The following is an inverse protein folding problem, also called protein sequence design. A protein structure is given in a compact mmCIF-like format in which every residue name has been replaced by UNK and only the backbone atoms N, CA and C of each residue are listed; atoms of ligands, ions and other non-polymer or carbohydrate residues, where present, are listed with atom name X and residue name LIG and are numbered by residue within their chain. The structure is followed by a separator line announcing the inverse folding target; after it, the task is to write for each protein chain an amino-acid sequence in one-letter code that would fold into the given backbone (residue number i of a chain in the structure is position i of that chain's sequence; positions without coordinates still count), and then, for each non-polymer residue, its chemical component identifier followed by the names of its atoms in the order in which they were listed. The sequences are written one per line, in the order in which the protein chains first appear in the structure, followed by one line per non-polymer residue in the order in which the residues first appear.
data_IF_308712065151
#
_entry.id   IF_308712065151
#
_cell.length_a   1.000
_cell.length_b   1.000
_cell.length_c   1.000
_cell.angle_alpha   90.00
_cell.angle_beta   90.00
_cell.angle_gamma   90.00
#
_symmetry.space_group_name_H-M   'P 1'
#
loop_
_entity.id
_entity.type
_entity.pdbx_description
1 polymer ?
#
# COMPACT_ATOMS: atom_id res chain seq x y z
N UNK A 1 -50.51 36.86 28.91
CA UNK A 1 -49.60 35.53 29.91
C UNK A 1 -47.91 35.34 29.55
N UNK A 2 -47.47 35.39 30.84
CA UNK A 2 -45.91 35.02 30.90
C UNK A 2 -45.70 33.82 30.65
N UNK A 3 -44.34 33.59 29.65
CA UNK A 3 -43.50 32.49 29.24
C UNK A 3 -43.44 31.60 30.38
N UNK A 4 -43.88 30.47 30.72
CA UNK A 4 -43.67 29.32 31.73
C UNK A 4 -41.86 29.89 31.44
N UNK A 5 -41.30 29.47 32.81
CA UNK A 5 -40.09 29.43 33.67
C UNK A 5 -38.93 28.79 32.95
N UNK A 6 -39.60 26.97 32.15
CA UNK A 6 -38.58 26.55 31.90
C UNK A 6 -38.31 26.53 30.58
N UNK A 7 -39.33 27.12 29.80
CA UNK A 7 -39.30 27.41 28.21
C UNK A 7 -38.06 28.77 28.20
N UNK A 8 -37.68 29.47 29.46
CA UNK A 8 -36.71 30.92 29.70
C UNK A 8 -35.48 30.07 29.64
N UNK A 9 -35.70 28.63 30.22
CA UNK A 9 -34.48 28.55 30.86
C UNK A 9 -33.98 27.14 29.29
N UNK A 10 -34.76 26.72 29.24
CA UNK A 10 -34.33 25.88 28.23
C UNK A 10 -33.53 26.72 26.86
N UNK A 11 -34.39 27.91 26.44
CA UNK A 11 -33.96 28.59 25.44
C UNK A 11 -32.30 29.10 25.63
N UNK A 12 -32.27 29.44 27.55
CA UNK A 12 -30.80 30.17 27.88
C UNK A 12 -30.21 29.02 27.31
N UNK A 13 -30.17 27.92 28.18
CA UNK A 13 -29.28 26.90 27.49
C UNK A 13 -28.70 26.43 26.47
N UNK A 14 -30.00 26.29 25.42
CA UNK A 14 -29.52 25.96 24.08
C UNK A 14 -29.15 27.25 23.33
N UNK A 15 -29.10 28.21 24.15
CA UNK A 15 -28.30 29.55 23.53
C UNK A 15 -26.87 29.71 23.72
N UNK A 16 -26.45 29.16 25.11
CA UNK A 16 -25.27 28.80 25.82
C UNK A 16 -24.42 27.83 24.86
N UNK A 17 -25.08 27.07 24.66
CA UNK A 17 -24.84 25.59 23.97
C UNK A 17 -24.30 26.14 22.66
N UNK A 18 -25.00 26.83 21.63
CA UNK A 18 -24.79 27.27 20.58
C UNK A 18 -23.52 28.49 20.39
N UNK A 19 -23.20 29.85 21.47
CA UNK A 19 -22.40 30.05 21.68
C UNK A 19 -21.24 29.43 22.09
N UNK A 20 -21.59 28.33 22.71
CA UNK A 20 -20.15 28.12 23.45
C UNK A 20 -19.64 26.40 22.11
N UNK A 21 -20.59 26.49 21.31
CA UNK A 21 -19.63 25.54 20.11
C UNK A 21 -19.31 25.97 18.96
N UNK A 22 -18.18 26.69 19.35
CA UNK A 22 -17.23 27.57 17.78
C UNK A 22 -17.84 26.76 16.46
N UNK A 23 -18.73 27.72 15.42
CA UNK A 23 -18.70 27.68 14.01
C UNK A 23 -17.02 26.79 13.57
N UNK A 24 -16.27 26.74 14.01
CA UNK A 24 -15.03 26.25 13.97
C UNK A 24 -15.38 24.64 13.78
N UNK A 25 -15.44 24.09 15.09
CA UNK A 25 -16.48 23.21 15.68
C UNK A 25 -17.11 22.19 14.80
N UNK A 26 -17.47 23.00 13.91
CA UNK A 26 -18.99 21.97 12.91
C UNK A 26 -17.99 22.14 11.87
N UNK A 27 -17.61 20.60 10.95
CA UNK A 27 -17.12 20.21 9.92
C UNK A 27 -18.23 21.05 9.12
N UNK A 28 -17.65 21.30 8.05
CA UNK A 28 -19.34 22.38 7.35
C UNK A 28 -19.17 21.43 5.99
N UNK A 29 -18.21 20.34 5.96
CA UNK A 29 -18.11 19.13 4.79
C UNK A 29 -17.49 17.54 5.54
N UNK A 30 -17.99 16.89 4.91
CA UNK A 30 -17.65 15.53 4.98
C UNK A 30 -16.21 15.70 4.96
N UNK A 31 -15.53 14.84 5.45
CA UNK A 31 -14.02 14.46 4.84
C UNK A 31 -13.76 13.94 3.56
N UNK A 32 -13.21 14.20 2.47
CA UNK A 32 -13.69 14.55 0.99
C UNK A 32 -12.94 12.95 1.04
N UNK A 33 -13.20 11.54 0.50
CA UNK A 33 -12.45 10.65 0.58
C UNK A 33 -11.74 10.46 -1.07
N UNK A 34 -10.49 10.25 -0.69
CA UNK A 34 -9.84 10.10 -1.99
C UNK A 34 -9.56 8.40 -1.71
N UNK A 35 -9.04 8.17 -3.35
CA UNK A 35 -8.61 6.25 -3.38
C UNK A 35 -7.39 6.85 -3.90
N UNK A 36 -6.78 5.32 -4.16
CA UNK A 36 -5.92 5.45 -5.04
C UNK A 36 -5.20 3.27 -5.46
N UNK A 37 -5.13 3.05 -6.33
CA UNK A 37 -4.93 2.23 -6.87
C UNK A 37 -3.56 1.34 -7.32
N UNK A 38 -3.39 0.13 -6.47
CA UNK A 38 -1.88 -0.33 -6.63
C UNK A 38 -2.31 -1.98 -7.27
N UNK A 39 -1.32 -2.38 -8.75
CA UNK A 39 -1.46 -3.39 -9.32
C UNK A 39 -0.38 -4.24 -8.76
N UNK A 40 -0.59 -4.93 -7.81
CA UNK A 40 0.68 -6.21 -7.35
C UNK A 40 0.95 -7.36 -8.24
N UNK A 41 1.93 -7.15 -9.40
CA UNK A 41 2.12 -8.14 -10.56
C UNK A 41 2.93 -9.01 -9.96
N UNK A 42 2.81 -10.05 -9.20
CA UNK A 42 3.20 -11.25 -8.66
C UNK A 42 3.76 -12.36 -9.78
N UNK A 43 4.48 -13.36 -9.10
CA UNK A 43 5.03 -14.02 -10.08
C UNK A 43 3.96 -14.87 -10.49
N UNK A 44 2.87 -15.46 -9.78
CA UNK A 44 1.76 -15.95 -10.19
C UNK A 44 0.78 -15.52 -10.65
N UNK A 45 0.35 -14.79 -10.19
CA UNK A 45 -1.04 -13.81 -10.33
C UNK A 45 -1.07 -12.61 -10.17
N UNK A 46 -1.44 -11.56 -11.08
CA UNK A 46 -1.69 -10.08 -10.22
C UNK A 46 -2.79 -9.56 -9.41
N UNK A 47 -3.05 -8.95 -8.94
CA UNK A 47 -4.10 -8.71 -7.59
C UNK A 47 -3.91 -6.98 -7.87
N UNK A 48 -5.39 -6.23 -8.17
CA UNK A 48 -5.53 -4.94 -8.04
C UNK A 48 -5.92 -4.48 -6.70
N UNK A 49 -5.71 -3.22 -5.94
CA UNK A 49 -5.83 -2.94 -4.75
C UNK A 49 -6.09 -1.83 -5.56
N UNK A 50 -7.51 -1.82 -4.62
CA UNK A 50 -8.26 -0.17 -4.31
C UNK A 50 -8.31 0.06 -2.95
N UNK A 51 -7.25 1.62 -2.81
CA UNK A 51 -7.37 1.72 -1.12
C UNK A 51 -8.06 2.97 -0.96
N UNK A 52 -8.62 3.37 -0.03
CA UNK A 52 -9.02 4.41 0.22
C UNK A 52 -8.62 5.31 1.71
N UNK A 53 -8.49 7.00 1.71
CA UNK A 53 -8.62 7.75 2.57
C UNK A 53 -9.09 8.49 3.07
N UNK A 54 -9.60 9.11 3.95
CA UNK A 54 -9.67 10.66 4.24
C UNK A 54 -8.77 11.98 3.87
N UNK A 55 -9.11 13.19 3.84
CA UNK A 55 -8.47 14.25 3.61
C UNK A 55 -7.61 14.34 4.76
N UNK A 56 -8.02 13.50 6.43
CA UNK A 56 -7.50 13.67 7.54
C UNK A 56 -5.70 12.96 7.18
N UNK A 57 -4.98 13.46 7.06
CA UNK A 57 -2.95 13.31 7.55
C UNK A 57 -2.75 13.45 8.84
N UNK A 58 -1.98 12.22 9.03
CA UNK A 58 -1.39 12.07 10.28
C UNK A 58 0.02 12.49 9.64
N UNK A 59 0.91 13.93 10.16
CA UNK A 59 1.69 14.42 9.98
C UNK A 59 2.03 14.33 8.04
N UNK A 60 1.22 14.83 7.68
CA UNK A 60 1.44 15.08 5.93
C UNK A 60 1.00 13.43 5.36
N UNK A 61 1.33 12.20 6.05
CA UNK A 61 0.65 11.15 5.73
C UNK A 61 -0.64 10.32 5.85
N UNK A 62 -1.61 9.96 4.80
CA UNK A 62 -2.98 9.76 5.01
C UNK A 62 -2.90 8.00 5.90
N UNK A 63 -4.12 8.08 6.50
CA UNK A 63 -4.39 6.75 6.97
C UNK A 63 -5.09 6.36 6.23
N UNK A 64 -4.78 4.45 5.46
CA UNK A 64 -5.26 4.48 4.18
C UNK A 64 -6.20 3.14 5.39
N UNK A 65 -7.18 2.38 3.92
CA UNK A 65 -8.13 1.50 4.27
C UNK A 65 -7.89 0.71 2.88
N UNK A 66 -7.63 -0.59 2.76
CA UNK A 66 -7.90 -1.41 1.81
C UNK A 66 -9.98 -1.30 1.36
N UNK A 67 -9.80 -0.82 0.38
CA UNK A 67 -11.69 -0.42 0.07
C UNK A 67 -11.95 -2.10 -0.01
N UNK A 68 -11.56 -2.40 -1.49
CA UNK A 68 -11.51 -3.99 -1.89
C UNK A 68 -10.44 -4.45 -2.57
N UNK A 69 -10.59 -5.51 -3.48
CA UNK A 69 -9.35 -5.87 -4.58
C UNK A 69 -9.71 -6.54 -5.19
N UNK A 70 -9.31 -7.12 -6.43
CA UNK A 70 -9.29 -7.50 -7.72
C UNK A 70 -8.30 -8.16 -8.44
N UNK A 71 -8.60 -9.80 -8.12
CA UNK A 71 -7.80 -11.10 -8.87
C UNK A 71 -7.65 -10.73 -10.53
N UNK A 72 -6.64 -10.70 -11.05
CA UNK A 72 -6.65 -10.93 -12.84
C UNK A 72 -6.77 -12.25 -12.82
N UNK A 73 -7.34 -12.59 -13.28
CA UNK A 73 -7.70 -13.99 -14.44
C UNK A 73 -6.54 -13.88 -15.29
N UNK A 74 -5.91 -15.11 -14.79
CA UNK A 74 -4.99 -15.84 -15.85
C UNK A 74 -3.75 -15.68 -14.94
N UNK A 75 -2.74 -15.97 -15.56
CA UNK A 75 -1.39 -16.08 -15.26
C UNK A 75 -0.27 -15.14 -15.16
N UNK A 76 0.38 -14.49 -13.67
CA UNK A 76 1.51 -13.41 -13.34
C UNK A 76 2.00 -13.13 -14.83
N UNK A 77 2.21 -11.79 -14.88
CA UNK A 77 2.66 -10.81 -16.01
C UNK A 77 3.80 -11.59 -16.95
N UNK A 78 4.58 -12.25 -16.08
CA UNK A 78 5.87 -12.10 -16.66
C UNK A 78 5.74 -13.64 -17.77
N UNK A 79 4.33 -14.18 -17.42
CA UNK A 79 4.00 -15.16 -18.93
C UNK A 79 3.52 -14.85 -20.13
N UNK A 80 3.50 -13.79 -20.38
CA UNK A 80 2.92 -13.24 -20.84
C UNK A 80 4.41 -12.19 -22.07
N UNK A 81 5.74 -12.79 -21.87
CA UNK A 81 6.57 -12.63 -22.01
C UNK A 81 6.93 -12.63 -23.93
N UNK A 82 6.54 -14.13 -24.46
CA UNK A 82 5.99 -14.12 -25.91
C UNK A 82 4.77 -13.31 -26.85
N UNK A 83 4.03 -12.37 -25.91
CA UNK A 83 2.59 -11.92 -26.03
C UNK A 83 2.39 -10.57 -25.54
N UNK A 84 2.78 -9.68 -25.76
CA UNK A 84 2.90 -8.65 -24.76
C UNK A 84 1.50 -7.84 -25.30
N UNK A 85 1.32 -8.01 -25.97
CA UNK A 85 -0.07 -7.15 -26.65
C UNK A 85 -1.30 -7.67 -25.29
N UNK A 86 -1.26 -9.27 -25.18
CA UNK A 86 -2.13 -9.82 -24.50
C UNK A 86 -2.26 -9.40 -22.76
N UNK A 87 -1.20 -8.82 -22.37
CA UNK A 87 -0.86 -8.48 -21.07
C UNK A 87 -1.98 -6.98 -20.96
N UNK A 88 -2.19 -6.28 -21.78
CA UNK A 88 -3.55 -5.70 -21.54
C UNK A 88 -4.48 -5.71 -21.52
N UNK A 89 -4.71 -6.41 -22.37
CA UNK A 89 -6.50 -7.23 -22.41
C UNK A 89 -6.64 -8.20 -20.96
N UNK A 90 -5.68 -8.76 -20.05
CA UNK A 90 -5.53 -9.64 -19.19
C UNK A 90 -6.47 -8.43 -17.72
N UNK A 91 -6.03 -6.84 -18.04
CA UNK A 91 -6.27 -5.92 -16.79
C UNK A 91 -7.59 -5.65 -16.70
N UNK A 92 -8.29 -5.76 -18.11
CA UNK A 92 -9.24 -4.78 -18.62
C UNK A 92 -10.70 -5.20 -17.39
N UNK A 93 -10.86 -6.44 -17.19
CA UNK A 93 -11.60 -6.96 -16.33
C UNK A 93 -11.68 -5.90 -15.25
N UNK A 94 -10.13 -5.53 -14.03
CA UNK A 94 -10.41 -5.69 -13.05
C UNK A 94 -10.13 -4.19 -13.08
N UNK A 95 -9.58 -3.56 -14.58
CA UNK A 95 -9.68 -2.15 -14.44
C UNK A 95 -11.08 -1.66 -14.76
N UNK A 96 -11.62 -1.94 -15.56
CA UNK A 96 -13.41 -2.22 -16.15
C UNK A 96 -14.09 -1.97 -14.18
N UNK A 97 -13.76 -2.97 -13.50
CA UNK A 97 -14.35 -3.25 -12.26
C UNK A 97 -14.25 -2.20 -11.22
N UNK A 98 -12.90 -1.66 -11.03
CA UNK A 98 -12.36 -0.17 -10.82
C UNK A 98 -13.11 1.07 -10.43
N UNK A 99 -13.71 1.15 -12.10
CA UNK A 99 -14.70 2.09 -12.63
C UNK A 99 -15.73 2.18 -11.93
N UNK A 100 -16.25 0.95 -11.34
CA UNK A 100 -17.41 0.88 -10.81
C UNK A 100 -17.04 1.04 -9.15
N UNK A 101 -16.42 0.90 -8.75
CA UNK A 101 -16.23 0.52 -6.65
C UNK A 101 -15.95 2.52 -6.77
N UNK A 102 -15.20 3.19 -7.46
CA UNK A 102 -14.44 4.42 -7.02
C UNK A 102 -15.48 5.44 -7.79
N UNK A 103 -15.90 6.30 -7.10
CA UNK A 103 -17.07 7.37 -7.93
C UNK A 103 -16.27 8.15 -8.94
N UNK A 104 -16.91 8.12 -10.22
CA UNK A 104 -16.40 9.04 -11.59
C UNK A 104 -15.66 10.38 -11.13
N UNK A 105 -16.16 10.69 -11.14
CA UNK A 105 -15.73 12.70 -10.56
C UNK A 105 -13.60 12.12 -9.54
N UNK A 106 -13.89 10.95 -9.25
CA UNK A 106 -12.80 10.71 -8.46
C UNK A 106 -11.72 10.25 -9.56
N UNK A 107 -11.72 9.92 -10.52
CA UNK A 107 -11.51 8.90 -11.64
C UNK A 107 -10.00 9.42 -11.42
N UNK A 108 -9.79 10.75 -12.23
CA UNK A 108 -8.87 11.66 -12.39
C UNK A 108 -7.83 11.96 -11.93
N UNK A 109 -8.01 11.66 -10.46
CA UNK A 109 -7.26 11.86 -9.14
C UNK A 109 -6.96 10.81 -8.30
N UNK A 110 -7.10 9.47 -8.95
CA UNK A 110 -7.03 8.58 -8.38
C UNK A 110 -5.70 7.87 -8.68
N UNK A 111 -4.60 7.89 -7.91
CA UNK A 111 -3.59 7.54 -8.97
C UNK A 111 -3.26 6.20 -8.30
N UNK A 112 -2.87 5.40 -9.61
CA UNK A 112 -2.41 4.30 -10.29
C UNK A 112 -1.36 3.65 -10.38
N UNK A 113 -0.19 2.97 -9.59
CA UNK A 113 0.36 2.14 -9.48
C UNK A 113 0.52 0.84 -9.71
N UNK A 114 1.73 0.32 -11.02
CA UNK A 114 2.14 -0.62 -11.24
C UNK A 114 3.16 -1.13 -10.18
N UNK A 115 3.70 -2.18 -9.74
CA UNK A 115 4.79 -2.91 -8.72
C UNK A 115 4.46 -4.37 -9.22
N UNK A 116 5.80 -4.75 -10.16
CA UNK A 116 5.85 -5.79 -10.67
C UNK A 116 7.14 -6.42 -9.59
N UNK A 117 7.25 -7.86 -9.70
CA UNK A 117 8.20 -8.32 -8.08
C UNK A 117 9.20 -9.48 -8.85
N UNK A 118 9.30 -10.54 -8.21
CA UNK A 118 10.64 -11.13 -8.79
C UNK A 118 10.44 -12.00 -9.95
N UNK A 119 9.19 -12.63 -10.57
CA UNK A 119 8.95 -12.77 -11.87
C UNK A 119 9.35 -11.88 -13.04
N UNK A 120 9.43 -10.40 -12.85
CA UNK A 120 9.62 -9.57 -13.60
C UNK A 120 10.87 -9.07 -13.79
N UNK A 121 11.60 -8.95 -12.40
CA UNK A 121 13.26 -9.31 -12.35
C UNK A 121 13.87 -10.10 -13.04
N UNK A 122 13.50 -11.27 -12.81
CA UNK A 122 14.11 -12.96 -13.12
C UNK A 122 14.21 -12.38 -14.37
N UNK A 123 12.92 -12.17 -15.64
CA UNK A 123 12.76 -11.57 -17.30
C UNK A 123 13.67 -10.84 -17.45
N UNK A 124 13.67 -9.63 -16.39
CA UNK A 124 14.47 -8.35 -17.28
C UNK A 124 16.09 -9.11 -17.27
N UNK A 125 16.42 -9.83 -16.11
CA UNK A 125 17.77 -10.17 -15.72
C UNK A 125 18.37 -11.01 -17.42
N UNK A 126 16.96 -12.17 -17.89
CA UNK A 126 17.35 -13.35 -18.58
C UNK A 126 17.00 -12.83 -19.97
N UNK A 127 16.18 -12.07 -20.44
CA UNK A 127 15.20 -11.56 -21.61
C UNK A 127 15.06 -10.18 -21.51
N UNK A 128 15.66 -8.65 -21.22
CA UNK A 128 15.28 -7.69 -21.19
C UNK A 128 14.50 -6.99 -22.48
N UNK A 129 14.71 -7.00 -23.22
CA UNK A 129 13.97 -7.17 -24.38
C UNK A 129 12.30 -7.54 -24.43
N UNK A 130 12.26 -8.52 -23.85
CA UNK A 130 10.82 -8.91 -23.23
C UNK A 130 10.24 -8.05 -22.45
N UNK A 131 11.16 -8.08 -21.13
CA UNK A 131 11.00 -7.26 -20.22
C UNK A 131 10.47 -6.07 -20.27
N UNK A 132 11.07 -5.36 -21.20
CA UNK A 132 10.67 -3.93 -21.75
C UNK A 132 9.51 -3.72 -22.52
N UNK A 133 9.45 -4.90 -23.28
CA UNK A 133 8.00 -4.96 -24.55
C UNK A 133 6.63 -4.77 -23.37
N UNK A 134 6.92 -5.86 -21.94
CA UNK A 134 6.02 -6.16 -21.47
C UNK A 134 5.71 -5.18 -20.81
N UNK A 135 6.67 -4.37 -20.21
CA UNK A 135 6.22 -2.59 -19.24
C UNK A 135 5.91 -1.83 -19.74
N UNK A 136 6.29 -1.63 -21.35
CA UNK A 136 5.63 -0.91 -22.58
C UNK A 136 3.98 -1.13 -22.65
N UNK A 137 3.83 -2.38 -22.75
CA UNK A 137 2.08 -2.88 -23.33
C UNK A 137 1.51 -2.81 -21.66
N UNK A 138 1.96 -2.95 -20.56
CA UNK A 138 1.03 -2.86 -19.35
C UNK A 138 1.18 -1.43 -19.04
N UNK A 139 2.00 -0.28 -19.33
CA UNK A 139 2.37 1.20 -19.60
C UNK A 139 0.89 1.88 -20.32
N UNK A 140 0.53 1.21 -21.51
CA UNK A 140 -0.03 1.26 -22.45
C UNK A 140 -1.29 0.91 -22.07
N UNK A 141 -2.06 -0.24 -21.41
CA UNK A 141 -3.39 -0.60 -20.83
C UNK A 141 -3.54 0.46 -20.09
N UNK A 142 -2.84 0.72 -18.75
CA UNK A 142 -2.51 1.38 -17.63
C UNK A 142 -2.84 3.04 -18.06
N UNK A 143 -2.44 3.54 -18.39
CA UNK A 143 -2.51 5.00 -19.20
C UNK A 143 -3.71 5.20 -19.97
N UNK A 144 -4.74 4.08 -20.72
CA UNK A 144 -5.93 4.50 -21.36
C UNK A 144 -6.88 3.71 -20.48
N UNK A 145 -6.81 3.53 -19.00
CA UNK A 145 -7.90 3.87 -18.25
C UNK A 145 -8.21 5.55 -17.69
N UNK A 146 -9.29 5.47 -17.26
CA UNK A 146 -9.74 7.45 -16.83
C UNK A 146 -8.78 7.78 -15.26
N UNK A 147 -7.87 6.64 -14.55
CA UNK A 147 -7.02 6.89 -13.54
C UNK A 147 -5.59 7.69 -13.75
N UNK A 148 -4.90 8.17 -12.82
CA UNK A 148 -4.42 9.02 -12.80
C UNK A 148 -2.54 8.00 -12.63
N UNK A 149 -2.24 8.04 -13.77
CA UNK A 149 -1.35 6.28 -14.15
C UNK A 149 0.09 7.12 -13.40
N UNK A 150 0.43 6.47 -12.41
CA UNK A 150 1.84 7.25 -11.84
C UNK A 150 3.33 6.78 -12.20
N UNK A 151 2.96 5.02 -12.78
CA UNK A 151 3.81 4.81 -12.70
C UNK A 151 3.81 3.21 -13.23
N UNK A 152 4.42 2.19 -13.94
CA UNK A 152 4.54 1.16 -13.57
C UNK A 152 6.21 0.35 -13.66
N UNK A 153 6.97 0.04 -12.58
CA UNK A 153 8.16 -0.24 -12.05
C UNK A 153 8.52 -1.25 -11.77
N UNK A 154 9.66 -2.25 -12.09
CA UNK A 154 9.98 -3.46 -11.63
C UNK A 154 10.70 -3.59 -10.04
N UNK A 155 10.34 -3.83 -8.88
CA UNK A 155 11.04 -3.54 -7.71
C UNK A 155 12.09 -4.42 -7.70
N UNK A 156 12.85 -3.84 -6.62
CA UNK A 156 13.98 -4.58 -6.29
C UNK A 156 13.84 -5.51 -5.12
N UNK A 157 14.45 -6.40 -4.20
CA UNK A 157 13.77 -7.57 -3.30
C UNK A 157 14.15 -6.19 -2.03
N UNK A 158 15.11 -5.32 -2.37
CA UNK A 158 14.63 -4.36 -0.95
C UNK A 158 13.79 -3.54 -0.72
N UNK A 159 13.28 -3.38 -2.07
CA UNK A 159 12.12 -2.46 -2.01
C UNK A 159 10.65 -2.70 -1.74
N UNK A 160 10.53 -3.96 -2.51
CA UNK A 160 9.10 -5.24 -2.06
C UNK A 160 9.31 -5.51 -0.56
N UNK A 161 10.51 -6.16 -0.04
CA UNK A 161 10.48 -6.18 1.15
C UNK A 161 10.24 -4.88 2.36
N UNK A 162 10.37 -3.77 1.99
CA UNK A 162 10.72 -2.50 2.53
C UNK A 162 8.83 -2.08 2.51
N UNK A 163 8.44 -2.37 0.99
CA UNK A 163 6.55 -2.19 1.37
C UNK A 163 6.03 -3.37 2.30
N UNK A 164 6.63 -4.86 2.52
CA UNK A 164 5.94 -5.25 3.19
C UNK A 164 6.40 -5.00 4.57
N UNK A 165 7.28 -4.30 5.12
CA UNK A 165 8.00 -3.90 6.63
C UNK A 165 6.97 -3.31 6.92
N UNK A 166 6.52 -1.84 6.07
CA UNK A 166 5.52 -0.72 6.30
C UNK A 166 3.90 -1.16 6.31
N UNK A 167 3.68 -2.22 5.44
CA UNK A 167 2.42 -3.20 5.61
C UNK A 167 2.42 -3.29 7.19
N UNK A 168 3.43 -4.55 7.48
CA UNK A 168 3.25 -4.94 9.17
C UNK A 168 3.60 -3.91 9.88
N UNK A 169 3.84 -2.77 10.23
CA UNK A 169 4.03 -1.95 10.89
C UNK A 169 2.85 -1.11 11.15
N UNK A 170 1.98 -1.21 9.85
CA UNK A 170 1.03 -0.11 9.62
C UNK A 170 -0.24 -1.12 10.52
N UNK A 171 -0.10 -1.95 9.99
CA UNK A 171 -1.13 -3.14 10.20
C UNK A 171 -1.15 -3.27 12.23
N UNK A 172 0.29 -3.63 12.37
CA UNK A 172 0.45 -2.81 14.27
C UNK A 172 0.27 -1.89 15.02
N UNK A 173 -0.38 -0.66 14.03
CA UNK A 173 -0.43 0.58 15.03
C UNK A 173 1.23 1.29 15.38
N UNK A 174 2.06 1.02 14.60
CA UNK A 174 3.35 0.96 15.16
C UNK A 174 3.47 2.44 14.95
N UNK A 175 3.21 3.17 13.56
CA UNK A 175 3.89 4.45 12.89
C UNK A 175 2.82 5.39 14.38
N UNK A 176 1.43 5.33 14.21
CA UNK A 176 0.39 6.08 15.09
C UNK A 176 -0.51 5.90 15.91
N UNK A 177 -1.49 6.23 16.27
CA UNK A 177 -2.41 5.77 17.22
C UNK A 177 -3.52 7.02 17.58
N UNK A 178 -4.32 6.55 17.18
CA UNK A 178 -5.46 7.44 18.28
C UNK A 178 -5.51 7.92 19.36
N UNK A 179 -5.12 8.95 19.61
CA UNK A 179 -5.44 9.75 21.35
C UNK A 179 -7.48 9.71 21.56
N UNK A 180 -7.40 9.96 23.23
CA UNK A 180 -8.96 9.98 23.37
C UNK A 180 -9.82 11.16 23.44
N UNK A 181 -8.89 12.07 21.95
CA UNK A 181 -9.60 13.27 21.51
C UNK A 181 -9.50 12.85 19.81
N UNK A 182 -9.47 11.68 19.36
CA UNK A 182 -9.71 11.56 18.29
C UNK A 182 -8.48 11.55 17.02
N UNK A 183 -7.17 12.42 17.91
CA UNK A 183 -6.08 13.10 16.91
C UNK A 183 -5.44 11.69 17.02
N UNK A 184 -4.47 11.80 15.94
CA UNK A 184 -3.62 11.19 14.81
C UNK A 184 -2.14 11.17 15.96
N UNK A 185 -2.01 10.86 16.75
CA UNK A 185 -0.42 10.89 17.40
C UNK A 185 0.74 10.18 17.26
N UNK A 186 1.94 10.12 16.97
CA UNK A 186 2.90 9.19 17.21
C UNK A 186 2.90 7.84 18.10
N UNK A 187 2.48 6.32 17.67
CA UNK A 187 2.54 5.47 18.33
C UNK A 187 2.76 5.21 19.62
N UNK A 188 4.71 5.45 19.66
CA UNK A 188 5.37 5.46 20.81
C UNK A 188 5.93 3.90 20.70
N UNK A 189 5.71 2.91 20.07
CA UNK A 189 5.73 1.57 19.82
C UNK A 189 7.17 1.60 19.41
N UNK A 190 8.06 0.53 19.11
CA UNK A 190 9.22 0.13 18.80
C UNK A 190 8.59 -0.05 17.27
N UNK A 191 9.36 -0.13 16.07
CA UNK A 191 8.79 -0.86 15.00
C UNK A 191 9.57 -2.57 15.28
N UNK A 192 8.54 -3.07 14.10
CA UNK A 192 8.68 -4.70 14.61
C UNK A 192 9.56 -4.94 13.02
N UNK A 193 10.60 -6.09 13.70
CA UNK A 193 11.02 -6.71 12.54
C UNK A 193 10.35 -7.17 11.39
N UNK A 194 10.30 -7.76 10.47
CA UNK A 194 9.66 -8.56 9.22
C UNK A 194 10.43 -9.62 9.00
N UNK A 195 9.95 -10.85 9.41
CA UNK A 195 10.69 -12.26 8.85
C UNK A 195 9.65 -13.02 7.12
N UNK A 196 10.33 -12.27 6.19
CA UNK A 196 9.31 -13.14 5.14
C UNK A 196 10.17 -14.24 4.66
N UNK A 197 9.12 -15.20 4.26
CA UNK A 197 9.97 -16.94 4.22
C UNK A 197 9.20 -17.24 2.38
N UNK A 198 10.28 -17.36 1.69
CA UNK A 198 9.78 -17.39 0.25
C UNK A 198 9.99 -19.40 0.45
N UNK A 199 9.79 -19.39 -0.71
CA UNK A 199 10.39 -20.59 -1.04
C UNK A 199 11.82 -21.00 -1.25
N UNK A 200 12.68 -19.84 -1.96
CA UNK A 200 13.93 -20.18 -2.35
C UNK A 200 14.99 -19.20 -1.52
N UNK A 201 13.77 -18.52 -0.54
CA UNK A 201 15.13 -17.25 0.26
C UNK A 201 14.01 -17.33 1.34
N UNK A 202 15.01 -16.47 2.94
CA UNK A 202 14.11 -15.73 3.86
C UNK A 202 14.54 -14.46 3.24
N UNK A 203 13.80 -13.38 3.89
CA UNK A 203 14.46 -11.97 4.17
C UNK A 203 13.93 -11.48 5.72
N UNK A 204 15.27 -10.93 5.97
CA UNK A 204 15.20 -10.46 7.56
C UNK A 204 14.85 -8.72 6.95
N UNK A 205 13.86 -8.27 7.28
CA UNK A 205 13.46 -6.72 6.91
C UNK A 205 13.47 -5.91 8.65
N UNK A 206 14.30 -4.80 8.60
CA UNK A 206 14.08 -3.90 10.01
C UNK A 206 14.24 -2.57 9.89
N UNK A 207 14.11 -1.80 10.74
CA UNK A 207 14.72 -0.58 11.17
C UNK A 207 15.96 -0.76 11.75
N UNK A 208 17.11 0.28 11.16
CA UNK A 208 18.54 0.24 11.67
C UNK A 208 18.28 1.57 12.68
N UNK A 209 18.92 1.67 13.77
CA UNK A 209 19.17 2.69 14.53
C UNK A 209 20.27 3.59 14.19
N UNK A 210 21.15 2.33 14.26
CA UNK A 210 22.86 3.01 14.28
C UNK A 210 23.52 2.97 13.17
N UNK A 211 23.80 4.29 12.15
CA UNK A 211 24.75 4.34 11.07
C UNK A 211 25.83 3.13 10.45
N UNK A 212 26.60 3.53 11.69
CA UNK A 212 27.42 2.32 11.89
C UNK A 212 27.43 0.87 11.34
N UNK A 213 25.68 0.63 11.49
CA UNK A 213 25.44 -1.04 11.55
C UNK A 213 24.63 -1.19 9.98
N UNK A 214 24.24 -0.30 9.55
CA UNK A 214 23.23 0.18 8.27
C UNK A 214 24.04 -0.55 7.15
N UNK A 215 24.06 -1.54 6.43
CA UNK A 215 24.60 -2.13 4.94
C UNK A 215 24.70 -0.66 4.01
N UNK A 216 25.66 -0.72 3.28
CA UNK A 216 25.08 0.40 1.82
C UNK A 216 23.92 0.18 1.33
N UNK A 217 23.10 0.01 1.27
CA UNK A 217 21.51 -0.85 0.63
C UNK A 217 20.41 -1.03 1.72
N UNK A 218 20.33 0.60 2.18
CA UNK A 218 19.05 0.45 2.61
C UNK A 218 18.04 1.51 2.07
N UNK A 219 17.03 1.08 2.00
CA UNK A 219 15.51 1.73 1.72
C UNK A 219 15.17 2.79 2.92
N UNK A 220 15.42 4.15 2.19
CA UNK A 220 14.52 5.57 2.86
C UNK A 220 13.29 5.49 2.56
N UNK A 221 12.73 5.43 3.74
CA UNK A 221 10.92 6.07 3.87
C UNK A 221 10.61 7.33 4.62
N UNK A 222 9.63 8.20 4.06
CA UNK A 222 9.42 9.13 4.97
C UNK A 222 8.08 8.88 5.78
N UNK A 223 7.57 8.42 6.47
CA UNK A 223 6.22 8.21 6.74
C UNK A 223 5.89 8.84 8.26
N UNK A 224 4.51 9.21 8.26
CA UNK A 224 4.22 9.95 9.51
C UNK A 224 5.16 11.30 9.72
N UNK A 225 5.95 11.86 9.31
CA UNK A 225 6.94 12.63 9.63
C UNK A 225 8.09 12.55 10.06
N UNK A 226 8.57 11.43 10.24
CA UNK A 226 9.70 10.47 10.61
C UNK A 226 10.30 9.93 9.07
N UNK A 227 11.69 9.57 9.29
CA UNK A 227 12.67 9.23 8.09
C UNK A 227 12.79 7.79 9.08
N UNK A 228 12.37 7.02 7.96
CA UNK A 228 12.65 5.74 8.45
C UNK A 228 13.55 4.64 7.59
N UNK A 229 15.04 4.89 7.86
CA UNK A 229 16.09 3.80 7.29
C UNK A 229 15.78 2.42 7.53
N UNK A 230 15.41 1.65 6.75
CA UNK A 230 15.11 0.07 6.65
C UNK A 230 16.06 -0.31 6.17
N UNK A 231 16.18 -2.04 6.70
CA UNK A 231 17.41 -2.56 5.76
C UNK A 231 16.66 -4.10 5.81
N UNK A 232 17.01 -4.44 4.07
CA UNK A 232 16.99 -6.13 4.33
C UNK A 232 17.54 -6.84 4.09
N UNK A 233 18.22 -7.25 4.79
CA UNK A 233 19.00 -9.06 4.90
C UNK A 233 18.60 -10.22 4.30
N UNK A 234 19.20 -10.25 3.36
CA UNK A 234 18.75 -11.66 2.22
C UNK A 234 19.46 -13.19 2.55
N UNK A 235 18.68 -14.15 3.02
CA UNK A 235 19.25 -15.54 3.61
C UNK A 235 18.94 -16.09 2.84
N UNK A 236 19.87 -16.44 1.15
CA UNK A 236 19.58 -17.54 0.18
C UNK A 236 19.35 -18.98 0.77
N UNK A 237 18.94 -19.65 -0.06
CA UNK A 237 19.61 -21.34 0.43
C UNK A 237 18.00 -21.34 1.95
N UNK A 238 17.57 -20.33 2.73
CA UNK A 238 16.92 -20.44 3.62
C UNK A 238 15.38 -20.85 3.80
N UNK A 239 15.01 -20.87 1.94
CA UNK A 239 13.53 -20.81 1.99
C UNK A 239 13.05 -21.84 2.32
N UNK A 240 11.59 -22.12 2.43
CA UNK A 240 10.61 -23.42 2.40
C UNK A 240 11.57 -24.95 1.48
N UNK A 241 11.00 -24.33 -0.16
CA UNK A 241 11.56 -25.96 -0.31
C UNK A 241 13.02 -26.47 -0.42
N UNK A 242 14.15 -24.91 -0.48
CA UNK A 242 15.30 -25.85 0.19
C UNK A 242 15.81 -26.47 1.32
N UNK A 243 14.94 -25.88 2.46
CA UNK A 243 14.62 -26.50 3.64
C UNK A 243 14.05 -27.55 3.52
N UNK A 244 13.34 -27.85 2.79
CA UNK A 244 12.71 -29.36 2.81
C UNK A 244 13.90 -30.24 1.53
N UNK A 245 14.39 -29.54 0.91
CA UNK A 245 15.44 -30.45 -0.29
C UNK A 245 16.20 -31.21 0.76
N UNK A 246 17.35 -29.99 1.31
CA UNK A 246 18.40 -30.49 2.66
C UNK A 246 17.63 -31.07 3.51
N UNK A 247 16.45 -31.29 4.32
CA UNK A 247 16.03 -32.05 4.98
C UNK A 247 15.66 -33.76 4.08
N UNK A 248 15.48 -33.98 3.15
CA UNK A 248 15.01 -35.30 2.65
C UNK A 248 15.93 -35.80 1.86
N UNK A 249 17.75 -34.76 1.51
CA UNK A 249 18.69 -35.25 1.45
C UNK A 249 19.10 -35.94 2.57
N UNK A 250 19.58 -35.13 3.86
CA UNK A 250 19.49 -36.06 5.15
C UNK A 250 18.86 -37.83 5.25
N UNK A 251 17.76 -37.36 5.15
CA UNK A 251 16.78 -38.76 4.87
C UNK A 251 17.14 -39.76 4.40
N UNK A 252 17.96 -39.56 3.13
CA UNK A 252 17.84 -40.77 2.47
C UNK A 252 19.18 -41.09 2.74
N UNK A 253 20.14 -40.46 2.94
CA UNK A 253 21.17 -41.23 3.82
C UNK A 253 21.50 -41.83 4.48
#
# INVERSE_FOLDING_TARGET
ELLPPWLVITAGLTGIMLLCVSTKDVPVLPPRTKYGIVLDAGPSHTILFIYQWTTIKANKTGVIREWSSCPVQGPGVSNYSDSPQKVGNSLEPCLNWAQKEIPAEQHSQTPLYLGATASMRQLNLTHPILSDGLLAALTVALKSSPFDFQGAQILSKPEEEAFNWVAVNYVLENFFKYDWRGQLVPSGKGMAGVLSVGGTSTELTAKVEEENQAPEEGVRLQLYGQMHKVYTRHCPCHGTDQLRSRLLSVLIQ
#
